data_IF_803918672526
#
_entry.id   IF_803918672526
#
_cell.length_a   1.000
_cell.length_b   1.000
_cell.length_c   1.000
_cell.angle_alpha   90.00
_cell.angle_beta   90.00
_cell.angle_gamma   90.00
#
_symmetry.space_group_name_H-M   'P 1'
#
loop_
_entity.id
_entity.type
_entity.pdbx_description
1 polymer ?
#
# COMPACT_ATOMS: atom_id res chain seq x y z
N UNK A 1 -9.63 -6.92 5.20
CA UNK A 1 -8.76 -7.32 4.28
C UNK A 1 -9.69 -8.15 3.58
N UNK A 2 -9.29 -9.47 4.08
CA UNK A 2 -10.05 -10.71 3.21
C UNK A 2 -11.65 -10.33 3.21
N UNK A 3 -12.59 -9.85 4.08
CA UNK A 3 -14.01 -9.51 3.78
C UNK A 3 -13.85 -8.41 2.59
N UNK A 4 -13.33 -7.70 2.41
CA UNK A 4 -13.61 -6.63 1.12
C UNK A 4 -13.02 -7.60 0.21
N UNK A 5 -11.64 -7.87 -0.01
CA UNK A 5 -10.93 -8.54 -1.22
C UNK A 5 -11.97 -9.71 -1.61
N UNK A 6 -13.21 -10.33 -0.92
CA UNK A 6 -13.73 -11.01 -1.38
C UNK A 6 -15.01 -10.71 -1.84
N UNK A 7 -15.22 -9.46 -1.39
CA UNK A 7 -16.33 -8.53 -2.02
C UNK A 7 -16.51 -8.44 -3.82
N UNK A 8 -17.50 -7.41 -3.84
CA UNK A 8 -17.52 -6.92 -5.06
C UNK A 8 -16.27 -5.85 -5.95
N UNK A 9 -16.32 -5.15 -4.87
CA UNK A 9 -15.76 -3.74 -4.64
C UNK A 9 -14.31 -4.20 -4.69
N UNK A 10 -13.72 -2.90 -5.73
CA UNK A 10 -12.77 -2.29 -5.49
C UNK A 10 -12.47 -2.11 -4.35
N UNK A 11 -10.60 -3.06 -4.07
CA UNK A 11 -10.18 -3.24 -2.29
C UNK A 11 -8.37 -1.74 -2.73
N UNK A 12 -8.08 -1.09 -2.07
CA UNK A 12 -7.35 -0.74 -2.11
C UNK A 12 -6.77 -1.02 -0.78
N UNK A 13 -5.44 -1.33 -0.64
CA UNK A 13 -4.34 -2.35 0.34
C UNK A 13 -3.51 -1.09 0.34
N UNK A 14 -4.06 -0.40 1.58
CA UNK A 14 -2.55 0.78 2.06
C UNK A 14 -2.03 0.51 3.30
N UNK A 15 -0.65 -0.36 2.86
CA UNK A 15 -0.07 -0.37 4.07
C UNK A 15 1.32 -0.45 3.63
N UNK A 16 2.19 -0.67 4.74
CA UNK A 16 4.19 -1.01 4.61
C UNK A 16 3.75 -1.95 5.03
N UNK A 17 3.41 -3.27 6.01
CA UNK A 17 4.10 -4.05 6.76
C UNK A 17 3.66 -5.40 5.43
N UNK A 18 5.11 -5.81 5.69
CA UNK A 18 5.31 -7.01 4.65
C UNK A 18 4.30 -8.21 4.84
N UNK A 19 4.18 -8.44 6.37
CA UNK A 19 3.21 -9.43 6.69
C UNK A 19 1.84 -9.61 6.25
N UNK A 20 1.32 -8.40 6.66
CA UNK A 20 0.00 -7.92 5.44
C UNK A 20 0.07 -7.85 4.06
N UNK A 21 1.22 -7.56 3.71
CA UNK A 21 1.15 -8.14 2.01
C UNK A 21 1.48 -9.18 1.82
N UNK A 22 2.21 -9.69 2.23
CA UNK A 22 1.96 -11.43 2.45
C UNK A 22 0.89 -11.89 2.39
N UNK A 23 0.17 -11.46 3.55
CA UNK A 23 -0.94 -12.02 3.64
C UNK A 23 -1.68 -11.77 2.92
N UNK A 24 -2.18 -10.89 2.54
CA UNK A 24 -3.03 -10.64 1.08
C UNK A 24 -2.48 -11.39 -0.12
N UNK A 25 -1.18 -11.41 -0.31
CA UNK A 25 -0.99 -12.20 -1.47
C UNK A 25 -1.34 -13.66 -1.79
N UNK A 26 -1.26 -14.18 -0.05
CA UNK A 26 -1.90 -15.43 0.44
C UNK A 26 -3.12 -16.03 -0.27
N UNK A 27 -3.69 -14.83 -0.07
CA UNK A 27 -5.84 -14.57 -0.07
C UNK A 27 -5.66 -14.35 -1.32
N UNK A 28 -5.28 -13.57 -2.71
CA UNK A 28 -5.28 -13.28 -3.78
C UNK A 28 -5.51 -14.77 -4.45
N UNK A 29 -4.22 -15.21 -4.22
CA UNK A 29 -3.79 -17.05 -4.91
C UNK A 29 -4.56 -17.92 -4.61
N UNK A 30 -5.20 -17.91 -2.99
CA UNK A 30 -6.19 -18.67 -2.85
C UNK A 30 -7.55 -18.88 -3.76
N UNK A 31 -7.75 -17.29 -3.38
CA UNK A 31 -9.08 -17.23 -3.88
C UNK A 31 -9.41 -16.49 -5.94
N UNK A 32 -8.43 -16.86 -6.15
CA UNK A 32 -8.16 -16.62 -7.33
C UNK A 32 -8.69 -15.51 -7.53
N UNK A 33 -8.12 -14.20 -7.04
CA UNK A 33 -8.81 -12.83 -7.33
C UNK A 33 -8.10 -11.81 -8.47
N UNK A 34 -9.04 -11.39 -9.09
CA UNK A 34 -8.34 -11.00 -10.27
C UNK A 34 -7.60 -9.80 -9.66
N UNK A 35 -6.17 -9.28 -10.50
CA UNK A 35 -5.27 -8.20 -10.28
C UNK A 35 -5.78 -6.57 -10.27
N UNK A 36 -6.71 -6.81 -10.71
CA UNK A 36 -7.45 -5.60 -11.04
C UNK A 36 -8.30 -5.01 -10.59
N UNK A 37 -8.94 -6.31 -9.20
CA UNK A 37 -10.03 -5.60 -8.32
C UNK A 37 -9.36 -5.57 -6.67
N UNK A 38 -7.93 -4.96 -6.77
CA UNK A 38 -6.85 -4.11 -5.67
C UNK A 38 -6.13 -4.00 -6.74
N UNK A 39 -5.03 -2.79 -5.62
CA UNK A 39 -3.63 -1.95 -5.60
C UNK A 39 -3.20 -2.50 -4.30
N UNK A 40 -2.00 -2.29 -4.17
CA UNK A 40 -1.56 -1.87 -3.31
C UNK A 40 -1.27 -0.64 -3.06
N UNK A 41 -1.08 0.48 -1.94
CA UNK A 41 -0.83 1.76 -1.69
C UNK A 41 0.38 2.34 -0.47
N UNK A 42 0.75 3.17 -0.92
CA UNK A 42 2.01 3.37 -0.06
C UNK A 42 2.57 4.80 0.39
N UNK A 43 2.60 5.19 1.05
CA UNK A 43 3.65 6.65 0.86
C UNK A 43 5.08 6.93 0.16
N UNK A 44 4.82 8.22 -0.14
CA UNK A 44 5.54 8.90 -0.71
C UNK A 44 6.64 8.70 -0.06
N UNK A 45 8.53 8.13 -0.44
CA UNK A 45 9.13 8.03 0.33
C UNK A 45 9.57 7.00 1.30
N UNK A 46 8.72 6.30 1.36
CA UNK A 46 8.40 5.13 2.56
C UNK A 46 8.53 3.94 1.89
N UNK A 47 9.52 2.74 1.96
CA UNK A 47 9.91 1.34 1.96
C UNK A 47 10.03 1.36 0.06
N UNK A 48 10.46 2.74 -0.44
CA UNK A 48 10.25 2.53 -2.50
C UNK A 48 11.01 1.38 -2.84
N UNK A 49 11.71 0.66 -2.37
CA UNK A 49 12.42 -0.48 -2.99
C UNK A 49 10.78 -1.68 -2.83
N UNK A 50 10.21 -1.69 -1.74
CA UNK A 50 9.12 -2.61 -1.51
C UNK A 50 7.86 -2.41 -2.98
N UNK A 51 7.93 -0.59 -3.14
CA UNK A 51 7.06 -0.43 -4.12
C UNK A 51 7.20 -1.03 -5.14
N UNK A 52 8.45 -1.05 -6.06
CA UNK A 52 8.87 -1.56 -7.63
C UNK A 52 8.70 -2.71 -7.57
N UNK A 53 9.46 -3.72 -6.35
CA UNK A 53 8.68 -5.24 -6.01
C UNK A 53 7.78 -5.53 -6.74
N UNK A 54 6.88 -4.94 -5.45
CA UNK A 54 5.08 -4.72 -6.08
C UNK A 54 4.89 -4.96 -7.77
N UNK A 55 5.16 -3.33 -8.18
CA UNK A 55 5.40 -3.27 -9.22
C UNK A 55 5.72 -4.69 -10.73
N UNK A 56 6.95 -4.91 -10.32
CA UNK A 56 7.94 -5.57 -11.17
C UNK A 56 6.87 -7.14 -11.01
N UNK A 57 6.66 -7.62 -9.85
CA UNK A 57 5.50 -8.97 -9.56
C UNK A 57 4.04 -8.37 -10.20
N UNK A 58 4.16 -7.25 -10.76
CA UNK A 58 2.48 -7.11 -11.75
C UNK A 58 1.40 -6.98 -10.96
N UNK A 59 1.65 -6.37 -9.77
CA UNK A 59 0.90 -5.67 -8.75
C UNK A 59 0.59 -4.84 -9.28
N UNK A 60 -1.00 -4.26 -9.01
CA UNK A 60 -0.99 -2.64 -9.25
C UNK A 60 -0.36 -1.83 -8.27
N UNK A 61 0.36 -1.20 -8.01
CA UNK A 61 0.70 0.07 -7.24
C UNK A 61 0.30 1.21 -7.55
N UNK A 62 0.01 1.64 -6.59
CA UNK A 62 -0.17 3.40 -6.32
C UNK A 62 0.63 4.00 -5.02
N UNK A 63 1.49 4.89 -5.43
CA UNK A 63 2.15 6.51 -3.76
C UNK A 63 1.54 7.38 -4.06
N UNK A 64 0.95 7.53 -2.33
CA UNK A 64 0.59 8.67 -1.95
C UNK A 64 1.27 9.74 -1.88
N UNK A 65 1.43 10.59 -3.01
CA UNK A 65 2.12 11.89 -3.41
C UNK A 65 1.57 13.30 -3.01
N UNK A 66 1.97 13.72 -1.38
CA UNK A 66 1.41 15.03 -1.19
C UNK A 66 2.17 16.14 -1.65
N UNK A 67 1.72 17.05 -2.08
CA UNK A 67 2.70 18.36 -2.98
C UNK A 67 1.96 19.31 -2.26
N UNK A 68 2.52 20.50 -2.50
CA UNK A 68 2.16 22.17 -1.76
C UNK A 68 2.83 22.78 -0.92
N UNK A 69 2.92 24.02 -0.76
CA UNK A 69 3.21 24.81 0.50
C UNK A 69 3.36 24.70 1.57
N UNK A 70 2.12 23.97 2.28
CA UNK A 70 1.73 23.82 3.55
C UNK A 70 2.35 22.36 3.82
N UNK A 71 3.74 21.69 3.45
CA UNK A 71 4.19 20.31 3.82
C UNK A 71 4.92 20.09 5.20
N UNK A 72 4.91 21.37 5.91
CA UNK A 72 5.30 21.13 7.18
C UNK A 72 4.61 20.07 8.10
N UNK A 73 3.41 20.48 8.27
CA UNK A 73 2.33 19.89 8.83
C UNK A 73 2.02 18.52 8.45
N UNK A 74 2.25 18.09 7.48
CA UNK A 74 1.62 17.13 7.05
C UNK A 74 2.99 15.83 7.20
N UNK A 75 4.40 16.68 7.10
CA UNK A 75 4.99 15.56 7.98
C UNK A 75 5.64 15.50 8.85
N UNK A 76 5.12 16.69 9.79
CA UNK A 76 5.17 16.68 11.21
C UNK A 76 4.42 15.53 11.83
N UNK A 77 3.25 15.10 11.10
CA UNK A 77 2.24 14.17 11.48
C UNK A 77 3.07 12.37 10.97
N UNK A 78 3.39 12.89 9.90
CA UNK A 78 4.19 11.55 9.63
C UNK A 78 5.54 11.03 10.24
N UNK A 79 6.26 12.18 11.14
CA UNK A 79 6.92 11.41 11.93
C UNK A 79 6.63 11.61 13.53
N UNK A 80 5.73 11.82 14.00
CA UNK A 80 4.64 11.77 15.20
C UNK A 80 4.14 10.19 15.16
N UNK A 81 3.62 9.77 13.91
CA UNK A 81 3.08 7.99 14.10
C UNK A 81 4.28 7.08 13.92
N UNK A 82 5.40 7.27 13.47
CA UNK A 82 6.44 6.72 13.41
C UNK A 82 7.89 7.53 13.34
N UNK A 83 8.50 7.44 14.48
CA UNK A 83 9.84 8.23 14.50
C UNK A 83 10.57 7.85 13.20
N UNK A 84 10.87 6.78 12.49
CA UNK A 84 11.63 5.90 11.69
C UNK A 84 11.14 6.77 10.71
N UNK A 85 9.86 7.45 10.40
CA UNK A 85 9.91 7.79 9.07
C UNK A 85 10.38 9.42 9.01
N UNK A 86 11.29 9.69 10.16
CA UNK A 86 12.22 10.87 9.90
C UNK A 86 13.77 10.52 9.48
#
# INVERSE_FOLDING_TARGET
IKLQLLSVHETAVATHNDDIISYTKTLISEHQIPREQFEFQMLYGIRTERQKELAEEGYRMRVYVPYGTDWYGYLMRRIAERPANA
#
